data_IF_809966460702
#
_entry.id   IF_809966460702
#
_cell.length_a   1.000
_cell.length_b   1.000
_cell.length_c   1.000
_cell.angle_alpha   90.00
_cell.angle_beta   90.00
_cell.angle_gamma   90.00
#
_symmetry.space_group_name_H-M   'P 1'
#
loop_
_entity.id
_entity.type
_entity.pdbx_description
1 polymer ?
#
# COMPACT_ATOMS: atom_id res chain seq x y z
N UNK A 1 -63.54 5.92 51.41
CA UNK A 1 -63.65 5.11 51.29
C UNK A 1 -62.09 4.50 50.34
N UNK A 2 -61.51 3.50 51.25
CA UNK A 2 -59.97 3.15 51.07
C UNK A 2 -60.12 1.75 50.40
N UNK A 3 -59.23 1.57 48.97
CA UNK A 3 -58.66 0.55 48.97
C UNK A 3 -57.32 0.45 48.00
N UNK A 4 -56.28 0.83 48.88
CA UNK A 4 -54.73 0.35 48.80
C UNK A 4 -54.88 -1.35 47.89
N UNK A 5 -54.13 -1.43 46.52
CA UNK A 5 -53.91 -2.96 45.93
C UNK A 5 -52.52 -2.85 46.84
N UNK A 6 -52.58 -4.05 47.69
CA UNK A 6 -51.49 -4.41 47.19
C UNK A 6 -50.67 -5.16 46.56
N UNK A 7 -49.73 -5.21 45.80
CA UNK A 7 -48.39 -5.96 45.27
C UNK A 7 -47.84 -6.68 45.72
N UNK A 8 -48.14 -8.11 45.35
CA UNK A 8 -47.37 -9.43 45.87
C UNK A 8 -46.27 -9.23 45.52
N UNK A 9 -45.01 -9.51 46.08
CA UNK A 9 -43.53 -9.94 45.70
C UNK A 9 -43.82 -11.55 45.69
N UNK A 10 -42.76 -12.30 44.48
CA UNK A 10 -43.01 -13.87 44.22
C UNK A 10 -41.42 -14.29 45.42
N UNK A 11 -41.32 -14.17 46.10
CA UNK A 11 -40.42 -14.99 46.75
C UNK A 11 -40.59 -14.87 47.94
N UNK A 12 -40.89 -16.46 48.14
CA UNK A 12 -40.82 -17.15 49.63
C UNK A 12 -39.74 -17.66 49.86
N UNK A 13 -38.93 -17.56 51.07
CA UNK A 13 -37.92 -17.68 52.19
C UNK A 13 -37.81 -19.21 52.51
N UNK A 14 -38.68 -20.21 51.89
CA UNK A 14 -39.00 -21.34 52.54
C UNK A 14 -38.47 -22.77 51.91
N UNK A 15 -36.65 -22.94 51.66
CA UNK A 15 -36.06 -24.29 50.94
C UNK A 15 -34.95 -24.01 51.66
N UNK A 16 -34.27 -23.42 52.64
CA UNK A 16 -33.23 -24.27 53.17
C UNK A 16 -33.21 -26.08 53.14
N UNK A 17 -33.09 -26.63 52.75
CA UNK A 17 -32.46 -28.00 52.54
C UNK A 17 -31.58 -28.43 53.08
N UNK A 18 -31.09 -28.48 54.75
CA UNK A 18 -29.68 -29.33 55.11
C UNK A 18 -29.13 -30.51 54.32
N UNK A 19 -28.04 -29.81 53.14
CA UNK A 19 -27.36 -30.30 52.20
C UNK A 19 -26.05 -30.59 52.71
N UNK A 20 -25.37 -31.85 53.31
CA UNK A 20 -24.06 -31.91 53.65
C UNK A 20 -22.99 -31.51 52.93
N UNK A 21 -22.19 -30.63 52.98
CA UNK A 21 -21.25 -29.94 52.70
C UNK A 21 -20.37 -30.77 52.49
N UNK A 22 -19.76 -31.67 51.21
CA UNK A 22 -18.08 -32.27 51.29
C UNK A 22 -17.72 -31.49 51.14
N UNK A 23 -15.96 -31.70 51.67
CA UNK A 23 -15.06 -31.12 51.70
C UNK A 23 -14.52 -30.53 50.01
N UNK A 24 -13.78 -29.92 49.65
CA UNK A 24 -13.24 -28.99 48.75
C UNK A 24 -12.67 -29.91 48.31
N UNK A 25 -12.22 -30.48 47.08
CA UNK A 25 -11.57 -31.27 46.33
C UNK A 25 -10.10 -30.36 46.62
N UNK A 26 -9.04 -31.11 46.68
CA UNK A 26 -7.67 -30.58 47.01
C UNK A 26 -7.12 -30.76 45.08
N UNK A 27 -7.37 -29.27 44.92
CA UNK A 27 -6.88 -28.79 43.55
C UNK A 27 -5.04 -28.51 43.69
N UNK A 28 -4.43 -29.21 45.15
CA UNK A 28 -3.23 -28.48 45.20
C UNK A 28 -1.92 -29.03 43.89
N UNK A 29 -2.78 -30.27 43.40
CA UNK A 29 -1.88 -30.96 42.61
C UNK A 29 -1.20 -30.44 41.32
N UNK A 30 -3.33 -30.10 40.53
CA UNK A 30 -2.93 -29.16 39.46
C UNK A 30 -2.11 -27.86 39.37
N UNK A 31 -2.07 -26.72 40.13
CA UNK A 31 -1.61 -25.51 40.87
C UNK A 31 -0.29 -26.08 40.66
N UNK A 32 0.24 -26.97 41.18
CA UNK A 32 1.60 -27.23 41.68
C UNK A 32 2.48 -27.46 40.13
N UNK A 33 1.68 -28.50 39.24
CA UNK A 33 2.43 -28.81 37.54
C UNK A 33 1.89 -28.13 36.88
N UNK A 34 1.18 -27.05 36.91
CA UNK A 34 1.02 -25.61 36.28
C UNK A 34 1.84 -24.75 36.65
N UNK A 35 2.38 -24.76 38.05
CA UNK A 35 3.42 -23.67 38.37
C UNK A 35 5.02 -24.20 37.56
N UNK A 36 4.95 -25.78 37.57
CA UNK A 36 6.43 -25.82 36.91
C UNK A 36 6.40 -26.01 35.91
N UNK A 37 5.27 -26.23 34.72
CA UNK A 37 5.28 -26.09 33.45
C UNK A 37 5.85 -24.35 33.34
N UNK A 38 4.91 -23.21 34.19
CA UNK A 38 5.05 -21.96 33.38
C UNK A 38 6.84 -21.56 34.38
N UNK A 39 7.68 -22.29 35.23
CA UNK A 39 8.60 -21.84 35.39
C UNK A 39 9.83 -22.67 34.29
N UNK A 40 9.42 -23.55 33.68
CA UNK A 40 9.75 -24.86 32.85
C UNK A 40 9.97 -23.73 31.35
N UNK A 41 8.75 -23.25 30.99
CA UNK A 41 8.59 -22.58 29.51
C UNK A 41 9.60 -21.14 29.84
N UNK A 42 9.04 -20.49 30.76
CA UNK A 42 10.45 -19.14 31.06
C UNK A 42 11.82 -19.69 30.98
N UNK A 43 11.97 -20.91 31.38
CA UNK A 43 13.47 -21.15 31.01
C UNK A 43 13.56 -21.51 30.01
N UNK A 44 12.90 -22.16 29.24
CA UNK A 44 13.15 -22.23 27.50
C UNK A 44 13.28 -20.84 26.72
N UNK A 45 12.25 -19.93 27.34
CA UNK A 45 12.91 -18.85 26.25
C UNK A 45 13.69 -17.80 26.93
N UNK A 46 14.03 -18.12 28.07
CA UNK A 46 15.24 -17.12 29.12
C UNK A 46 16.49 -17.65 27.77
N UNK A 47 16.86 -19.25 27.46
CA UNK A 47 17.97 -19.89 27.16
C UNK A 47 17.66 -19.49 24.99
N UNK A 48 16.88 -19.60 24.86
CA UNK A 48 16.31 -18.99 23.31
C UNK A 48 17.04 -17.34 23.02
N UNK A 49 16.34 -16.46 24.12
CA UNK A 49 17.20 -15.50 24.32
C UNK A 49 18.21 -15.19 24.42
N UNK A 50 18.88 -15.55 25.10
CA UNK A 50 20.71 -15.51 25.33
C UNK A 50 21.06 -16.44 24.19
N UNK A 51 20.95 -17.58 23.23
CA UNK A 51 21.21 -17.84 22.08
C UNK A 51 20.87 -16.95 20.71
N UNK A 52 20.09 -16.31 20.80
CA UNK A 52 19.73 -15.34 19.79
C UNK A 52 20.87 -14.30 20.05
N UNK A 53 21.08 -13.54 21.37
CA UNK A 53 21.73 -12.64 21.25
C UNK A 53 23.38 -13.00 21.02
N UNK A 54 23.96 -14.45 21.46
CA UNK A 54 24.95 -14.51 21.24
C UNK A 54 25.19 -14.92 19.78
N UNK A 55 23.95 -15.10 19.22
CA UNK A 55 24.21 -15.27 17.65
C UNK A 55 24.36 -14.09 16.68
N UNK A 56 23.64 -13.13 17.67
CA UNK A 56 24.04 -11.60 17.04
C UNK A 56 25.17 -11.18 17.52
N UNK A 57 25.64 -11.43 18.65
CA UNK A 57 26.74 -10.43 18.67
C UNK A 57 28.25 -11.41 18.12
N UNK A 58 28.15 -12.97 17.56
CA UNK A 58 29.18 -13.53 16.82
C UNK A 58 28.94 -13.17 15.32
N UNK A 59 28.00 -12.65 15.29
CA UNK A 59 27.49 -11.92 13.33
C UNK A 59 28.01 -10.76 13.08
N UNK A 60 27.91 -9.80 14.28
CA UNK A 60 28.67 -8.46 14.50
C UNK A 60 29.99 -8.50 14.92
N UNK A 61 30.73 -9.24 15.68
CA UNK A 61 32.12 -9.64 15.95
C UNK A 61 32.64 -10.13 14.79
N UNK A 62 31.69 -10.69 13.94
CA UNK A 62 32.38 -11.63 12.40
C UNK A 62 32.64 -10.33 11.62
N UNK A 63 31.53 -9.62 11.51
CA UNK A 63 31.70 -7.82 10.69
C UNK A 63 32.62 -6.77 11.15
N UNK A 64 33.01 -6.68 12.44
CA UNK A 64 34.00 -5.70 13.11
C UNK A 64 35.43 -6.36 12.45
N UNK A 65 35.70 -7.81 11.97
CA UNK A 65 36.95 -8.08 11.74
C UNK A 65 36.78 -8.11 10.30
N UNK A 66 36.27 -8.02 9.41
CA UNK A 66 36.70 -7.75 8.26
C UNK A 66 36.30 -6.51 7.49
N UNK A 67 35.86 -5.61 8.45
CA UNK A 67 35.67 -3.97 7.70
C UNK A 67 36.19 -2.51 8.57
N UNK A 68 37.49 -2.18 8.52
CA UNK A 68 37.88 -1.13 8.36
C UNK A 68 38.06 -0.38 7.20
N UNK A 69 36.45 -0.12 7.05
CA UNK A 69 36.57 1.02 5.90
C UNK A 69 36.45 2.55 6.45
N UNK A 70 37.72 2.81 5.62
CA UNK A 70 38.11 3.95 5.49
C UNK A 70 36.92 4.66 4.46
N UNK A 71 36.61 5.94 4.86
CA UNK A 71 35.68 6.95 4.77
C UNK A 71 36.75 7.87 3.90
N UNK A 72 37.32 7.94 2.14
CA UNK A 72 38.18 8.41 1.57
C UNK A 72 38.06 9.80 1.68
N UNK A 73 38.42 10.40 2.36
CA UNK A 73 38.31 11.63 2.36
C UNK A 73 39.94 12.18 1.45
N UNK A 74 39.67 12.37 -0.28
CA UNK A 74 40.94 12.62 -0.85
C UNK A 74 40.77 12.29 -2.53
N UNK A 75 40.82 13.54 -2.81
CA UNK A 75 40.79 13.40 -4.55
C UNK A 75 42.34 13.00 -4.79
N UNK A 76 41.85 12.11 -5.49
CA UNK A 76 43.02 11.18 -6.66
C UNK A 76 42.22 11.01 -8.07
N UNK A 77 42.69 11.89 -9.18
CA UNK A 77 42.64 11.77 -10.08
C UNK A 77 42.74 10.36 -10.87
N UNK A 78 41.89 9.63 -11.49
CA UNK A 78 41.99 8.37 -12.60
C UNK A 78 41.82 9.36 -13.97
N UNK A 79 42.98 8.66 -14.62
CA UNK A 79 42.95 8.78 -16.25
C UNK A 79 41.47 8.94 -17.01
N UNK A 80 41.06 9.65 -17.66
CA UNK A 80 40.54 10.31 -18.75
C UNK A 80 40.77 9.12 -19.33
N UNK A 81 39.76 8.11 -19.80
CA UNK A 81 39.55 7.59 -21.43
C UNK A 81 38.13 7.81 -21.47
N UNK A 82 37.65 9.24 -22.86
CA UNK A 82 36.04 8.92 -22.93
C UNK A 82 35.73 8.08 -23.86
N UNK A 83 34.74 7.13 -23.61
CA UNK A 83 33.66 7.02 -24.01
C UNK A 83 32.70 7.84 -23.88
N UNK A 84 32.89 8.20 -25.20
CA UNK A 84 31.59 9.03 -26.23
C UNK A 84 30.26 8.21 -26.02
N UNK A 85 29.27 8.30 -25.39
CA UNK A 85 27.99 8.07 -25.40
C UNK A 85 27.09 9.21 -26.63
N UNK A 86 26.73 8.65 -27.38
CA UNK A 86 25.73 9.57 -28.16
C UNK A 86 24.83 10.46 -27.55
N UNK A 87 24.67 11.63 -27.21
CA UNK A 87 24.12 12.57 -26.81
C UNK A 87 22.60 12.58 -27.99
N UNK A 88 22.11 11.11 -28.14
CA UNK A 88 20.55 11.94 -29.08
C UNK A 88 19.46 12.71 -27.75
N UNK A 89 18.80 13.58 -27.63
CA UNK A 89 18.30 14.36 -27.04
C UNK A 89 16.99 13.76 -28.54
N UNK A 90 16.56 12.51 -28.33
CA UNK A 90 14.95 12.16 -28.86
C UNK A 90 14.36 12.37 -27.57
N UNK A 91 13.34 13.31 -27.91
CA UNK A 91 11.33 12.69 -28.16
C UNK A 91 11.42 11.32 -27.61
N UNK A 92 10.99 10.78 -26.84
CA UNK A 92 10.63 9.06 -27.26
C UNK A 92 9.64 9.14 -27.49
N UNK A 93 9.16 9.33 -28.71
CA UNK A 93 8.01 8.64 -29.07
C UNK A 93 7.74 7.74 -28.64
N UNK A 94 6.48 7.25 -27.92
CA UNK A 94 6.10 6.20 -27.60
C UNK A 94 5.90 5.36 -28.70
N UNK A 95 6.75 3.74 -28.60
CA UNK A 95 6.88 2.90 -29.96
C UNK A 95 5.35 2.44 -30.41
N UNK A 96 5.00 2.42 -31.26
CA UNK A 96 4.48 2.31 -32.39
C UNK A 96 3.27 0.89 -31.49
N UNK A 97 3.85 0.20 -30.83
CA UNK A 97 3.17 -1.07 -30.50
C UNK A 97 3.11 -0.96 -28.95
N UNK A 98 3.25 0.36 -28.52
CA UNK A 98 2.74 0.79 -26.61
C UNK A 98 1.48 0.27 -26.28
N UNK A 99 0.64 0.07 -25.64
CA UNK A 99 -0.88 -0.06 -25.67
C UNK A 99 -0.97 0.96 -24.59
N UNK A 100 -2.05 1.60 -25.36
CA UNK A 100 -2.62 2.95 -25.27
C UNK A 100 -4.12 2.95 -24.41
N UNK A 101 -4.33 3.92 -23.35
CA UNK A 101 -5.99 3.88 -23.25
C UNK A 101 -6.63 5.01 -24.14
N UNK A 102 -7.72 4.39 -24.32
CA UNK A 102 -8.50 5.56 -25.07
C UNK A 102 -9.66 6.22 -24.37
N UNK A 103 -9.60 7.57 -23.60
CA UNK A 103 -10.78 8.16 -22.94
C UNK A 103 -11.88 8.26 -23.93
N UNK A 104 -12.88 7.81 -23.84
CA UNK A 104 -13.88 8.56 -24.34
C UNK A 104 -14.55 9.64 -23.94
N UNK A 105 -15.16 10.41 -24.49
CA UNK A 105 -16.02 11.52 -23.88
C UNK A 105 -17.31 11.06 -23.22
N UNK A 106 -17.95 11.24 -22.18
CA UNK A 106 -18.70 10.89 -21.02
C UNK A 106 -20.14 11.43 -21.88
N UNK A 107 -20.84 11.37 -22.01
CA UNK A 107 -21.70 11.98 -22.84
C UNK A 107 -22.87 12.98 -21.50
N UNK A 108 -22.88 13.94 -21.97
CA UNK A 108 -23.29 15.19 -20.81
C UNK A 108 -24.72 15.33 -21.30
N UNK A 109 -25.81 15.12 -20.10
CA UNK A 109 -27.28 15.00 -20.09
C UNK A 109 -27.68 16.63 -19.62
N UNK A 110 -28.43 16.87 -19.67
CA UNK A 110 -29.05 18.27 -19.30
C UNK A 110 -30.00 18.34 -18.13
N UNK A 111 -29.79 19.04 -16.92
CA UNK A 111 -30.29 19.35 -15.67
C UNK A 111 -30.34 18.17 -14.94
N UNK A 112 -29.28 17.26 -14.45
CA UNK A 112 -29.10 16.30 -14.11
C UNK A 112 -29.72 14.99 -14.84
N UNK A 113 -30.31 14.91 -15.73
CA UNK A 113 -30.97 14.11 -16.35
C UNK A 113 -29.76 13.51 -17.12
N UNK A 114 -29.11 11.85 -17.00
CA UNK A 114 -28.16 11.42 -17.61
C UNK A 114 -28.94 11.89 -19.69
N UNK A 115 -27.86 11.79 -20.22
CA UNK A 115 -28.26 11.76 -21.66
C UNK A 115 -28.77 10.48 -22.11
N UNK A 116 -29.44 10.95 -23.42
CA UNK A 116 -29.32 9.01 -24.14
C UNK A 116 -28.48 8.41 -24.66
N UNK A 117 -28.64 6.95 -24.20
CA UNK A 117 -27.97 5.98 -23.74
C UNK A 117 -27.40 5.53 -22.41
N UNK A 118 -27.53 6.19 -21.20
CA UNK A 118 -27.85 5.85 -19.81
C UNK A 118 -28.01 4.22 -19.71
N UNK A 119 -27.29 3.79 -19.32
CA UNK A 119 -27.74 2.04 -19.00
C UNK A 119 -28.39 1.60 -17.41
N UNK A 120 -29.26 0.89 -17.21
CA UNK A 120 -29.60 0.09 -15.54
C UNK A 120 -28.62 0.04 -14.92
N UNK A 121 -28.46 0.04 -13.96
CA UNK A 121 -27.68 -0.61 -12.47
C UNK A 121 -27.05 -2.15 -12.81
N UNK A 122 -27.92 -2.62 -13.39
CA UNK A 122 -27.34 -4.12 -13.96
C UNK A 122 -27.07 -4.16 -14.74
N UNK A 123 -27.25 -3.50 -16.25
CA UNK A 123 -26.42 -3.13 -17.50
C UNK A 123 -24.95 -2.42 -17.32
N UNK A 124 -24.71 -1.90 -16.42
CA UNK A 124 -23.49 -1.47 -15.97
C UNK A 124 -22.88 -2.34 -15.81
N UNK A 125 -23.35 -3.42 -14.16
CA UNK A 125 -22.87 -4.62 -13.65
C UNK A 125 -22.11 -5.43 -14.93
N UNK A 126 -23.39 -6.12 -15.95
CA UNK A 126 -23.14 -7.11 -16.63
C UNK A 126 -21.94 -6.80 -18.06
N UNK A 127 -21.81 -5.25 -18.25
CA UNK A 127 -20.86 -5.01 -18.99
C UNK A 127 -19.62 -4.95 -18.98
N UNK A 128 -19.50 -4.80 -17.75
CA UNK A 128 -17.97 -4.27 -16.94
C UNK A 128 -17.05 -5.78 -15.76
N UNK A 129 -18.28 -6.32 -15.49
CA UNK A 129 -17.78 -7.47 -15.00
C UNK A 129 -16.55 -8.63 -15.08
N UNK A 130 -16.68 -8.69 -16.25
CA UNK A 130 -15.52 -9.31 -17.16
C UNK A 130 -14.36 -8.75 -17.20
N UNK A 131 -14.30 -7.69 -17.03
CA UNK A 131 -13.39 -6.85 -17.19
C UNK A 131 -12.40 -6.65 -16.15
N UNK A 132 -13.12 -7.31 -14.57
CA UNK A 132 -12.88 -6.84 -13.37
C UNK A 132 -12.52 -8.13 -13.00
N UNK A 133 -10.59 -7.99 -12.55
CA UNK A 133 -9.94 -9.24 -11.84
C UNK A 133 -9.75 -8.95 -10.18
N UNK A 134 -9.71 -10.21 -9.55
CA UNK A 134 -9.45 -10.34 -8.16
C UNK A 134 -7.95 -10.53 -8.27
N UNK A 135 -7.52 -9.23 -7.38
CA UNK A 135 -5.73 -9.48 -7.03
C UNK A 135 -5.37 -9.92 -5.51
N UNK A 136 -4.79 -11.11 -5.36
CA UNK A 136 -3.85 -11.54 -4.53
C UNK A 136 -2.44 -11.46 -4.25
N UNK A 137 -2.00 -10.82 -3.38
CA UNK A 137 -0.35 -10.75 -3.39
C UNK A 137 -0.38 -11.25 -1.90
N UNK A 138 1.06 -12.29 -2.68
CA UNK A 138 1.45 -12.51 -1.33
C UNK A 138 3.06 -12.29 -0.83
N UNK A 139 3.15 -11.38 0.59
CA UNK A 139 4.79 -11.07 1.19
C UNK A 139 5.08 -11.83 1.94
N UNK A 140 6.80 -11.68 2.27
CA UNK A 140 6.91 -12.30 3.23
C UNK A 140 5.98 -13.03 4.40
N UNK A 141 5.08 -12.06 5.30
CA UNK A 141 4.66 -12.38 6.41
C UNK A 141 3.14 -12.32 5.91
N UNK A 142 2.93 -11.48 5.25
CA UNK A 142 1.08 -11.03 4.94
C UNK A 142 0.96 -11.06 3.46
N UNK A 143 -0.27 -11.43 3.38
CA UNK A 143 -1.18 -11.50 2.04
C UNK A 143 -2.09 -10.49 2.08
N UNK A 144 -2.08 -9.70 0.71
CA UNK A 144 -3.34 -8.53 0.60
C UNK A 144 -3.75 -9.03 -0.54
N UNK A 145 -5.14 -8.47 -0.59
CA UNK A 145 -6.05 -8.55 -1.63
C UNK A 145 -6.67 -7.43 -2.12
N UNK A 146 -6.78 -7.14 -3.15
CA UNK A 146 -7.62 -5.61 -3.95
C UNK A 146 -8.00 -6.24 -5.50
N UNK A 147 -8.48 -5.27 -6.11
CA UNK A 147 -9.32 -5.68 -7.54
C UNK A 147 -8.35 -5.01 -8.46
N UNK A 148 -8.22 -5.41 -9.28
CA UNK A 148 -7.85 -4.66 -10.82
C UNK A 148 -8.70 -4.76 -11.85
N UNK A 149 -8.59 -3.39 -12.75
CA UNK A 149 -9.14 -3.65 -14.05
C UNK A 149 -8.15 -4.09 -15.28
N UNK A 150 -8.72 -5.13 -16.58
CA UNK A 150 -8.46 -5.39 -17.28
C UNK A 150 -8.10 -4.13 -18.55
N UNK A 151 -6.97 -3.76 -18.82
CA UNK A 151 -6.60 -2.66 -19.90
C UNK A 151 -6.81 -3.25 -21.17
N UNK A 152 -6.28 -4.16 -21.61
CA UNK A 152 -6.10 -4.82 -22.69
C UNK A 152 -6.62 -6.42 -22.98
N UNK A 153 -6.78 -6.33 -24.06
CA UNK A 153 -7.18 -7.93 -24.52
C UNK A 153 -5.64 -8.80 -24.22
N UNK A 154 -4.34 -8.86 -24.15
CA UNK A 154 -3.34 -9.60 -23.99
C UNK A 154 -2.77 -9.41 -22.57
N UNK A 155 -3.29 -9.20 -21.82
CA UNK A 155 -3.11 -9.12 -20.54
C UNK A 155 -2.83 -8.12 -19.40
N UNK A 156 -2.82 -6.80 -20.12
CA UNK A 156 -2.46 -5.87 -18.95
C UNK A 156 -3.43 -5.16 -18.10
N UNK A 157 -2.94 -5.16 -16.88
CA UNK A 157 -4.27 -5.30 -16.02
C UNK A 157 -4.02 -3.79 -14.45
N UNK A 158 -4.43 -2.76 -14.28
CA UNK A 158 -4.86 -2.14 -13.71
C UNK A 158 -4.85 -2.17 -12.30
N UNK A 159 -3.97 -1.86 -10.94
CA UNK A 159 -4.69 -1.78 -10.18
C UNK A 159 -4.01 -0.87 -9.24
N UNK A 160 -4.27 -0.58 -7.78
CA UNK A 160 -3.12 0.00 -6.52
C UNK A 160 -1.76 -0.29 -6.33
N UNK A 161 -0.95 0.51 -6.48
CA UNK A 161 0.48 0.45 -6.13
C UNK A 161 0.45 -0.58 -4.76
N UNK A 162 -0.42 0.33 -3.62
CA UNK A 162 -0.37 -0.79 -2.38
C UNK A 162 -0.34 -1.95 -2.22
N UNK A 163 -2.01 -2.16 -3.25
CA UNK A 163 -2.71 -3.95 -3.15
C UNK A 163 -1.04 -4.96 -3.62
N UNK A 164 -0.12 -4.41 -4.40
CA UNK A 164 0.89 -5.45 -4.67
C UNK A 164 2.43 -5.00 -4.26
N UNK A 165 2.63 -4.07 -3.45
CA UNK A 165 3.63 -3.66 -2.78
C UNK A 165 4.49 -4.65 -2.17
N UNK A 166 5.57 -5.11 -1.73
CA UNK A 166 6.28 -5.74 -1.28
C UNK A 166 5.82 -7.42 -1.60
N UNK A 167 4.98 -7.98 -2.62
CA UNK A 167 4.67 -8.87 -2.84
C UNK A 167 5.79 -9.61 -3.36
N UNK A 168 5.94 -10.86 -2.91
CA UNK A 168 6.86 -11.76 -3.75
C UNK A 168 6.23 -12.90 -4.74
N UNK A 169 4.44 -12.81 -4.58
CA UNK A 169 4.09 -13.26 -5.55
C UNK A 169 3.01 -12.82 -5.40
N UNK A 170 2.26 -12.43 -6.91
CA UNK A 170 0.67 -11.93 -7.35
C UNK A 170 0.21 -12.72 -8.51
N UNK A 171 -0.83 -12.37 -8.19
CA UNK A 171 -2.00 -13.70 -8.64
C UNK A 171 -3.62 -12.78 -8.87
N UNK A 172 -3.59 -12.83 -10.37
CA UNK A 172 -4.96 -12.40 -10.73
C UNK A 172 -5.93 -13.23 -11.24
N UNK A 173 -7.68 -13.60 -9.98
CA UNK A 173 -8.21 -14.44 -10.82
C UNK A 173 -9.11 -13.46 -11.59
N UNK A 174 -9.51 -14.13 -13.00
CA UNK A 174 -10.74 -13.94 -13.82
C UNK A 174 -11.97 -13.90 -13.47
N UNK A 175 -13.06 -13.78 -13.80
CA UNK A 175 -14.83 -13.72 -13.93
C UNK A 175 -15.04 -15.17 -14.19
N UNK A 176 -14.25 -15.92 -15.35
CA UNK A 176 -14.78 -17.54 -15.79
C UNK A 176 -13.71 -18.61 -14.43
N UNK A 177 -13.17 -18.03 -13.59
CA UNK A 177 -12.57 -18.78 -12.14
C UNK A 177 -10.88 -19.03 -12.71
N UNK A 178 -10.44 -18.62 -13.61
CA UNK A 178 -9.46 -18.77 -14.16
C UNK A 178 -8.40 -18.31 -13.16
N UNK A 179 -7.04 -18.51 -12.33
CA UNK A 179 -6.33 -18.04 -11.55
C UNK A 179 -4.74 -17.74 -12.37
N UNK A 180 -4.50 -16.92 -12.84
CA UNK A 180 -3.22 -16.62 -13.73
C UNK A 180 -2.22 -15.81 -12.62
N UNK A 181 -0.99 -16.55 -12.86
CA UNK A 181 -0.08 -15.80 -12.74
C UNK A 181 0.34 -14.14 -12.82
N UNK A 182 0.60 -13.15 -12.34
CA UNK A 182 0.77 -11.91 -12.79
C UNK A 182 2.07 -11.35 -12.30
N UNK A 183 2.71 -10.50 -12.84
CA UNK A 183 4.00 -10.30 -13.13
C UNK A 183 3.95 -8.60 -13.65
N UNK A 184 4.50 -7.65 -12.26
CA UNK A 184 4.83 -6.47 -12.14
C UNK A 184 5.51 -5.86 -13.32
N UNK A 185 4.48 -5.00 -13.79
CA UNK A 185 5.00 -4.38 -15.29
C UNK A 185 5.71 -2.88 -14.70
N UNK A 186 4.70 -2.41 -13.66
CA UNK A 186 5.30 -1.20 -12.96
C UNK A 186 4.78 -0.83 -11.76
N UNK A 187 5.29 0.24 -10.90
CA UNK A 187 4.67 0.70 -10.15
C UNK A 187 4.72 1.74 -9.39
N UNK A 188 3.92 3.18 -9.45
CA UNK A 188 4.22 4.28 -8.81
C UNK A 188 3.36 4.76 -7.16
N UNK A 189 4.01 4.99 -6.67
CA UNK A 189 3.72 5.00 -5.37
C UNK A 189 3.21 6.44 -5.21
N UNK A 190 3.34 7.46 -5.99
CA UNK A 190 3.20 9.06 -5.74
C UNK A 190 2.08 9.07 -6.43
N UNK A 191 0.94 8.01 -7.40
CA UNK A 191 0.00 7.96 -7.82
C UNK A 191 -0.59 6.86 -7.25
N UNK A 192 -0.35 5.87 -6.45
CA UNK A 192 -0.87 4.65 -5.71
C UNK A 192 -1.07 3.83 -7.19
N UNK A 193 -0.73 3.57 -8.25
CA UNK A 193 -0.94 2.61 -8.84
C UNK A 193 0.44 1.78 -9.73
N UNK A 194 -0.72 0.61 -10.28
CA UNK A 194 0.68 -0.51 -10.78
C UNK A 194 -0.10 -0.80 -11.79
N UNK A 195 0.73 -1.47 -12.64
CA UNK A 195 0.19 -2.23 -14.07
C UNK A 195 0.71 -3.58 -14.15
N UNK A 196 0.13 -4.86 -13.77
CA UNK A 196 0.65 -5.83 -14.08
C UNK A 196 0.32 -6.52 -15.28
N UNK A 197 0.91 -7.80 -15.55
CA UNK A 197 0.61 -8.27 -17.00
C UNK A 197 0.21 -9.65 -16.84
N UNK A 198 -0.89 -10.46 -17.43
CA UNK A 198 -0.90 -11.76 -17.21
C UNK A 198 -0.79 -12.40 -18.79
N UNK A 199 -0.20 -13.92 -18.65
CA UNK A 199 0.23 -14.16 -20.10
C UNK A 199 -1.62 -15.61 -20.54
N UNK A 200 -2.20 -14.18 -20.80
CA UNK A 200 -3.64 -14.66 -21.04
C UNK A 200 -3.89 -13.93 -22.41
N UNK A 201 -4.83 -14.40 -23.74
CA UNK A 201 -5.66 -13.53 -24.44
C UNK A 201 -7.18 -13.27 -24.42
N UNK A 202 -7.58 -12.42 -25.27
CA UNK A 202 -8.99 -12.80 -25.47
C UNK A 202 -9.50 -12.03 -24.29
N UNK A 203 -9.23 -11.36 -23.30
CA UNK A 203 -9.71 -10.68 -22.00
C UNK A 203 -10.82 -9.80 -22.77
N UNK A 204 -11.49 -9.35 -21.47
CA UNK A 204 -12.11 -8.19 -22.06
C UNK A 204 -11.53 -7.14 -20.98
N UNK A 205 -11.51 -5.86 -22.27
CA UNK A 205 -10.39 -4.65 -21.35
C UNK A 205 -12.14 -3.95 -21.20
N UNK A 206 -11.74 -2.84 -20.20
CA UNK A 206 -12.63 -1.71 -19.52
C UNK A 206 -12.80 -1.32 -20.50
N UNK A 207 -13.85 0.12 -20.93
CA UNK A 207 -14.09 1.15 -21.39
C UNK A 207 -13.67 2.24 -20.49
N UNK A 208 -12.48 3.09 -20.93
CA UNK A 208 -12.27 4.17 -20.02
C UNK A 208 -12.96 5.50 -20.72
N UNK A 209 -13.88 6.21 -19.50
CA UNK A 209 -14.36 7.76 -19.80
C UNK A 209 -13.80 9.18 -19.58
N UNK A 210 -13.50 10.03 -19.82
CA UNK A 210 -12.56 11.43 -19.45
C UNK A 210 -13.50 11.53 -18.21
N UNK A 211 -12.54 11.50 -17.01
CA UNK A 211 -12.86 12.38 -16.00
C UNK A 211 -12.88 13.64 -15.83
N UNK A 212 -12.66 14.40 -16.92
CA UNK A 212 -12.48 15.78 -16.74
C UNK A 212 -13.84 15.76 -17.67
N UNK A 213 -14.95 15.55 -18.01
CA UNK A 213 -16.23 15.91 -18.03
C UNK A 213 -16.92 15.40 -17.01
N UNK A 214 -16.53 14.85 -15.68
CA UNK A 214 -17.80 14.59 -14.52
C UNK A 214 -18.03 15.76 -13.85
N UNK A 215 -19.25 15.65 -13.40
CA UNK A 215 -20.07 16.32 -12.24
C UNK A 215 -20.03 16.50 -11.51
N UNK A 216 -20.46 17.02 -10.27
CA UNK A 216 -20.90 16.42 -9.15
C UNK A 216 -22.67 16.27 -8.77
N UNK A 217 -23.01 14.94 -8.73
CA UNK A 217 -24.14 14.41 -8.97
C UNK A 217 -24.33 13.36 -10.02
N UNK A 218 -23.31 13.20 -10.79
CA UNK A 218 -23.47 12.30 -11.41
C UNK A 218 -22.96 10.74 -11.09
N UNK A 219 -24.07 9.52 -11.44
CA UNK A 219 -23.91 8.34 -10.72
C UNK A 219 -23.30 7.79 -11.16
N UNK A 220 -22.79 7.18 -10.13
CA UNK A 220 -21.60 6.38 -10.16
C UNK A 220 -21.81 4.66 -9.53
N UNK A 221 -20.87 3.66 -10.31
CA UNK A 221 -21.06 2.54 -9.46
C UNK A 221 -19.40 2.28 -9.06
N UNK A 222 -18.90 1.47 -8.12
CA UNK A 222 -17.76 0.76 -7.96
C UNK A 222 -18.23 -0.95 -7.63
N UNK A 223 -17.09 -1.72 -8.49
CA UNK A 223 -16.95 -3.12 -8.97
C UNK A 223 -16.00 -3.51 -7.95
N UNK A 224 -16.07 -4.23 -7.02
CA UNK A 224 -14.29 -5.09 -6.31
C UNK A 224 -14.57 -5.99 -5.57
N UNK A 225 -13.61 -6.68 -4.71
CA UNK A 225 -13.53 -7.54 -3.97
C UNK A 225 -13.47 -7.78 -2.72
N UNK A 226 -14.58 -6.94 -1.80
CA UNK A 226 -14.07 -6.31 -0.64
C UNK A 226 -13.64 -7.58 0.31
N UNK A 227 -13.20 -8.33 1.06
CA UNK A 227 -12.39 -8.96 1.71
C UNK A 227 -12.03 -10.57 1.25
N UNK A 228 -11.49 -10.40 0.04
CA UNK A 228 -11.63 -11.35 -1.15
C UNK A 228 -12.42 -11.79 -1.78
N UNK A 229 -11.72 -12.93 -2.64
CA UNK A 229 -12.85 -14.08 -3.73
C UNK A 229 -13.74 -14.49 -3.16
N UNK A 230 -14.42 -14.83 -1.72
CA UNK A 230 -15.34 -14.39 -1.06
C UNK A 230 -16.90 -13.93 -1.56
N UNK A 231 -16.23 -12.60 -2.04
CA UNK A 231 -16.56 -11.11 -1.80
C UNK A 231 -17.08 -10.63 -3.26
N UNK A 232 -16.32 -11.24 -3.81
CA UNK A 232 -16.02 -11.07 -5.39
C UNK A 232 -17.28 -10.79 -6.38
N UNK A 233 -16.73 -9.56 -6.90
CA UNK A 233 -17.72 -8.69 -7.71
C UNK A 233 -19.03 -8.22 -7.03
N UNK A 234 -18.39 -7.14 -6.02
CA UNK A 234 -19.40 -6.88 -4.86
C UNK A 234 -19.46 -5.42 -5.66
N UNK A 235 -20.46 -5.22 -5.79
CA UNK A 235 -21.55 -4.23 -6.76
C UNK A 235 -22.12 -2.95 -5.28
N UNK A 236 -21.44 -1.23 -5.54
CA UNK A 236 -21.99 -0.54 -5.06
C UNK A 236 -22.34 0.40 -5.52
N UNK A 237 -23.76 1.20 -5.38
CA UNK A 237 -23.72 2.48 -6.51
C UNK A 237 -23.79 3.63 -5.54
N UNK A 238 -23.55 5.12 -6.07
CA UNK A 238 -23.59 6.26 -5.57
C UNK A 238 -23.51 6.80 -6.14
N UNK A 239 -22.95 8.23 -5.98
CA UNK A 239 -22.69 9.70 -6.87
C UNK A 239 -20.98 10.65 -6.71
N UNK A 240 -21.34 11.55 -7.68
CA UNK A 240 -19.81 11.80 -7.56
C UNK A 240 -20.06 12.74 -6.58
N UNK A 241 -19.46 12.69 -5.23
CA UNK A 241 -19.30 13.86 -4.15
C UNK A 241 -18.77 14.58 -4.16
N UNK A 242 -17.59 14.79 -4.59
CA UNK A 242 -16.70 15.79 -5.37
C UNK A 242 -15.32 15.71 -6.29
N UNK A 243 -15.24 16.72 -7.00
CA UNK A 243 -14.00 16.49 -8.19
C UNK A 243 -13.17 17.71 -8.09
N UNK A 244 -11.56 17.11 -8.05
CA UNK A 244 -10.72 17.90 -7.91
C UNK A 244 -9.96 18.32 -6.09
N UNK A 245 -10.37 16.74 -5.41
CA UNK A 245 -9.92 16.81 -4.04
C UNK A 245 -8.57 16.57 -3.78
N UNK A 246 -7.58 17.65 -3.14
CA UNK A 246 -6.40 17.69 -3.37
C UNK A 246 -5.85 17.08 -1.81
N UNK A 247 -5.68 15.91 -1.50
CA UNK A 247 -5.23 15.10 -0.29
C UNK A 247 -3.84 14.66 0.13
N UNK A 248 -3.62 15.52 1.05
CA UNK A 248 -2.24 15.08 1.47
C UNK A 248 -2.08 13.62 1.57
N UNK A 249 -1.19 12.92 0.92
CA UNK A 249 -0.69 11.95 1.25
C UNK A 249 0.74 11.15 1.51
N UNK A 250 0.82 11.77 3.09
CA UNK A 250 2.31 11.71 3.09
C UNK A 250 3.61 12.45 2.85
N UNK A 251 3.04 13.88 2.27
CA UNK A 251 3.79 14.83 1.93
C UNK A 251 3.57 14.71 0.24
N UNK A 252 3.17 14.17 -0.51
CA UNK A 252 2.35 14.69 -1.70
C UNK A 252 1.30 14.50 -2.03
N UNK A 253 1.08 15.70 -2.58
CA UNK A 253 -0.69 15.64 -3.18
C UNK A 253 -1.25 15.19 -4.28
N UNK A 254 -2.05 14.40 -4.12
CA UNK A 254 -2.94 13.76 -4.99
C UNK A 254 -4.79 14.23 -5.20
N UNK A 255 -4.96 14.89 -6.23
CA UNK A 255 -5.93 15.50 -7.12
C UNK A 255 -7.11 13.76 -7.19
N UNK A 256 -8.20 13.95 -6.26
CA UNK A 256 -9.00 12.50 -6.51
C UNK A 256 -10.32 12.74 -6.83
N UNK A 257 -10.98 12.05 -7.24
CA UNK A 257 -12.79 11.73 -7.12
C UNK A 257 -12.98 11.45 -6.19
N UNK A 258 -13.90 12.49 -5.36
CA UNK A 258 -14.56 11.56 -4.06
C UNK A 258 -16.44 11.54 -4.61
N UNK A 259 -16.32 10.05 -3.79
CA UNK A 259 -17.63 9.42 -4.15
C UNK A 259 -18.58 9.01 -2.83
N UNK A 260 -19.83 8.78 -3.03
CA UNK A 260 -20.03 8.18 -1.46
C UNK A 260 -20.76 6.77 -1.82
N UNK A 261 -20.47 6.03 -2.95
CA UNK A 261 -20.61 4.63 -3.42
C UNK A 261 -19.62 4.21 -2.02
N UNK A 262 -20.28 2.79 -1.44
CA UNK A 262 -19.41 2.12 -0.42
C UNK A 262 -17.97 1.59 -0.70
N UNK A 263 -17.24 2.06 -0.82
CA UNK A 263 -15.50 1.55 -0.56
C UNK A 263 -15.37 0.71 0.89
N UNK A 264 -14.53 -0.75 0.10
CA UNK A 264 -14.13 -1.29 1.57
C UNK A 264 -12.98 -1.96 1.40
N UNK A 265 -12.11 -1.99 1.76
CA UNK A 265 -10.76 -3.07 2.03
C UNK A 265 -10.92 -3.89 0.84
N UNK A 266 -10.09 -3.74 -0.05
CA UNK A 266 -10.47 -5.14 -1.14
C UNK A 266 -11.41 -4.52 -2.30
N UNK A 267 -11.81 -3.25 -2.71
CA UNK A 267 -12.23 -2.25 -3.55
C UNK A 267 -11.33 -1.62 -4.30
N UNK A 268 -9.79 -1.59 -3.57
CA UNK A 268 -8.81 -1.00 -4.37
C UNK A 268 -8.47 -1.54 -5.16
N UNK A 269 -8.18 -0.60 -6.34
CA UNK A 269 -7.66 -0.75 -7.43
C UNK A 269 -8.60 -1.48 -8.33
N UNK A 270 -9.96 -1.58 -7.78
CA UNK A 270 -11.40 -1.60 -8.64
C UNK A 270 -11.71 -0.39 -9.64
N UNK A 271 -12.79 -0.50 -10.76
CA UNK A 271 -13.39 0.80 -10.98
C UNK A 271 -14.45 1.27 -10.34
N UNK A 272 -13.81 3.09 -10.62
CA UNK A 272 -15.39 3.39 -10.68
C UNK A 272 -15.67 3.50 -11.75
N UNK A 273 -17.50 3.80 -11.62
CA UNK A 273 -17.40 3.53 -13.03
C UNK A 273 -19.27 4.06 -13.68
N UNK A 274 -19.22 4.86 -14.36
CA UNK A 274 -20.16 5.84 -15.22
C UNK A 274 -21.43 5.22 -15.47
N UNK A 275 -22.54 5.64 -15.37
CA UNK A 275 -23.90 5.47 -15.82
C UNK A 275 -24.00 4.91 -17.57
N UNK A 276 -22.91 5.07 -18.50
CA UNK A 276 -22.59 4.74 -19.31
C UNK A 276 -21.81 3.82 -19.77
N UNK A 277 -20.87 3.05 -18.24
CA UNK A 277 -20.51 1.48 -18.48
C UNK A 277 -18.78 2.13 -18.51
N UNK A 278 -18.44 3.22 -18.49
CA UNK A 278 -17.30 3.64 -18.73
C UNK A 278 -16.77 3.29 -17.38
N UNK A 279 -15.34 3.00 -17.15
CA UNK A 279 -14.07 3.57 -15.82
C UNK A 279 -13.54 4.60 -15.85
N UNK A 280 -14.08 5.73 -14.95
CA UNK A 280 -13.67 7.01 -14.90
C UNK A 280 -12.71 7.30 -13.52
N UNK A 281 -12.30 5.90 -12.83
CA UNK A 281 -11.48 5.83 -12.41
C UNK A 281 -11.21 5.21 -11.55
N UNK A 282 -10.24 4.92 -10.63
CA UNK A 282 -9.71 3.43 -10.23
C UNK A 282 -9.78 3.86 -8.25
N UNK A 283 -10.60 3.15 -7.78
CA UNK A 283 -10.95 3.48 -6.27
C UNK A 283 -9.76 3.02 -5.87
N UNK A 284 -9.57 3.76 -4.47
CA UNK A 284 -8.30 3.52 -3.72
C UNK A 284 -8.91 3.71 -2.51
N UNK A 285 -8.36 3.31 -0.92
CA UNK A 285 -8.50 3.05 0.41
C UNK A 285 -7.18 3.75 0.91
N UNK A 286 -6.42 3.76 0.54
CA UNK A 286 -4.98 4.33 1.25
C UNK A 286 -5.65 5.52 2.07
N UNK A 287 -6.53 6.32 1.70
CA UNK A 287 -6.91 7.26 2.12
C UNK A 287 -7.92 7.05 3.51
N UNK A 288 -8.55 5.99 3.51
CA UNK A 288 -9.21 6.04 4.86
C UNK A 288 -8.38 5.33 6.28
N UNK A 289 -7.10 5.35 6.23
CA UNK A 289 -6.40 5.67 6.87
C UNK A 289 -5.73 6.51 7.78
N UNK A 290 -6.17 7.53 7.06
CA UNK A 290 -6.18 9.64 7.52
C UNK A 290 -7.22 9.32 8.31
N UNK A 291 -8.70 9.05 8.46
CA UNK A 291 -10.07 9.14 8.69
C UNK A 291 -10.71 8.27 10.20
N UNK A 292 -9.27 6.88 10.25
CA UNK A 292 -9.38 5.85 10.87
C UNK A 292 -10.28 6.54 12.55
N UNK A 293 -9.95 8.10 13.00
CA UNK A 293 -10.24 8.68 14.23
C UNK A 293 -11.56 8.99 14.33
N UNK A 294 -12.47 9.08 13.27
CA UNK A 294 -13.66 9.70 13.03
C UNK A 294 -15.01 8.91 13.00
N UNK A 295 -14.79 7.76 12.38
CA UNK A 295 -15.85 6.81 11.92
C UNK A 295 -16.27 7.68 10.72
N UNK A 296 -15.82 7.98 10.04
CA UNK A 296 -16.64 8.83 8.76
C UNK A 296 -17.08 7.52 7.69
N UNK A 297 -18.50 7.51 7.52
CA UNK A 297 -18.88 6.66 6.62
C UNK A 297 -19.21 7.60 5.62
N UNK A 298 -19.23 7.01 4.09
CA UNK A 298 -19.24 7.42 3.05
C UNK A 298 -18.84 8.58 2.32
N UNK A 299 -17.43 8.24 2.60
CA UNK A 299 -16.25 9.02 1.83
C UNK A 299 -15.15 8.01 1.09
N UNK A 300 -15.29 7.99 -0.10
CA UNK A 300 -14.58 6.91 -0.64
C UNK A 300 -13.68 8.08 -2.04
N UNK A 301 -12.71 7.76 -2.19
CA UNK A 301 -11.83 8.17 -3.32
C UNK A 301 -11.85 7.26 -4.37
N UNK A 302 -11.46 7.67 -5.50
CA UNK A 302 -11.26 7.52 -6.61
C UNK A 302 -9.74 8.46 -7.39
N UNK A 303 -8.71 7.69 -8.11
CA UNK A 303 -7.63 7.81 -9.01
C UNK A 303 -8.47 8.13 -10.44
N UNK A 304 -8.50 9.55 -10.88
CA UNK A 304 -9.04 9.95 -12.20
C UNK A 304 -8.60 9.29 -13.15
N UNK A 305 -9.11 8.62 -14.41
CA UNK A 305 -9.14 8.25 -15.49
C UNK A 305 -8.03 8.97 -16.10
N UNK A 306 -7.98 10.28 -16.49
CA UNK A 306 -7.06 11.20 -17.09
C UNK A 306 -4.99 10.68 -16.30
N UNK A 307 -5.26 10.80 -15.00
CA UNK A 307 -3.96 10.16 -13.99
C UNK A 307 -3.78 8.71 -14.67
N UNK A 308 -5.00 7.82 -14.81
CA UNK A 308 -4.79 6.73 -14.57
C UNK A 308 -3.78 6.36 -15.72
N UNK A 309 -4.44 7.14 -17.36
CA UNK A 309 -3.48 6.64 -18.20
C UNK A 309 -2.34 6.87 -18.48
N UNK A 310 -2.36 8.56 -18.11
CA UNK A 310 -0.99 9.31 -17.98
C UNK A 310 0.07 7.93 -17.47
N UNK A 311 -0.18 7.84 -16.38
CA UNK A 311 0.88 7.00 -15.56
C UNK A 311 0.63 5.56 -16.06
N UNK A 312 0.04 4.70 -16.16
CA UNK A 312 -0.08 2.72 -17.27
C UNK A 312 0.35 3.15 -18.13
N UNK A 313 0.58 4.13 -19.04
CA UNK A 313 1.20 4.40 -20.67
C UNK A 313 2.71 4.99 -20.09
N UNK A 314 3.17 5.31 -18.92
CA UNK A 314 4.78 5.36 -19.21
C UNK A 314 4.80 4.21 -18.32
N UNK A 315 4.12 3.36 -17.38
CA UNK A 315 4.36 2.09 -16.55
C UNK A 315 4.67 1.20 -17.40
N UNK A 316 3.69 1.00 -18.99
CA UNK A 316 3.54 -0.55 -19.61
C UNK A 316 4.95 0.05 -20.72
N UNK A 317 5.36 1.06 -20.89
CA UNK A 317 6.53 1.68 -22.02
C UNK A 317 7.79 1.71 -20.98
N UNK A 318 8.06 1.57 -20.15
CA UNK A 318 9.25 1.79 -19.56
C UNK A 318 9.39 1.60 -18.19
N UNK A 319 8.72 0.92 -17.51
CA UNK A 319 8.29 0.27 -16.64
C UNK A 319 8.24 1.58 -14.98
N UNK A 320 8.60 2.79 -15.45
CA UNK A 320 8.40 4.06 -14.36
C UNK A 320 7.93 4.93 -14.60
N UNK A 321 7.47 5.84 -13.94
CA UNK A 321 7.04 7.60 -14.03
C UNK A 321 8.19 8.52 -14.27
N UNK A 322 8.05 9.19 -14.98
CA UNK A 322 9.46 10.11 -15.66
C UNK A 322 9.27 10.62 -14.45
N UNK A 323 10.24 11.79 -13.80
CA UNK A 323 10.40 12.91 -13.01
C UNK A 323 9.96 12.42 -11.61
N UNK A 324 9.81 11.34 -11.32
CA UNK A 324 9.87 10.98 -9.75
C UNK A 324 11.13 11.43 -8.83
N UNK A 325 11.38 12.03 -8.05
CA UNK A 325 12.27 12.09 -7.00
C UNK A 325 12.41 10.75 -6.32
N UNK A 326 13.73 10.60 -6.12
CA UNK A 326 13.50 9.37 -5.13
C UNK A 326 15.42 9.94 -4.22
N UNK A 327 15.91 8.86 -3.36
CA UNK A 327 17.25 9.14 -2.93
C UNK A 327 17.36 7.73 -3.12
N UNK A 328 16.35 6.87 -3.43
CA UNK A 328 16.82 5.10 -3.49
C UNK A 328 17.22 4.40 -2.39
N UNK A 329 16.21 4.65 -1.39
CA UNK A 329 16.11 4.23 0.22
C UNK A 329 15.10 3.42 0.05
N UNK A 330 14.85 2.16 0.62
CA UNK A 330 13.78 1.23 1.40
C UNK A 330 14.15 1.06 2.71
N UNK A 331 12.93 0.70 3.00
CA UNK A 331 13.15 1.00 4.91
C UNK A 331 11.89 0.78 5.73
N UNK A 332 11.48 0.12 6.87
CA UNK A 332 10.86 0.06 7.48
C UNK A 332 11.06 0.44 8.98
N UNK A 333 9.99 0.61 9.56
CA UNK A 333 9.69 1.70 10.78
C UNK A 333 10.54 0.87 12.06
N UNK A 334 11.45 1.28 12.65
CA UNK A 334 11.97 0.72 14.14
C UNK A 334 10.88 0.29 15.29
N UNK A 335 10.32 -0.71 15.08
CA UNK A 335 9.56 -1.29 16.49
C UNK A 335 9.55 -0.09 17.76
N UNK A 336 9.17 0.04 18.56
CA UNK A 336 9.28 0.81 19.91
C UNK A 336 10.33 -0.24 20.46
N UNK A 337 10.14 -1.50 20.61
CA UNK A 337 10.64 -2.60 21.25
C UNK A 337 12.15 -2.84 21.03
N UNK A 338 12.54 -2.61 19.77
CA UNK A 338 13.54 -2.54 19.54
C UNK A 338 14.27 -1.13 19.46
N UNK A 339 14.11 -0.05 19.47
CA UNK A 339 14.78 1.04 19.84
C UNK A 339 14.89 0.90 21.20
N UNK A 340 14.19 0.47 22.12
CA UNK A 340 14.31 0.23 23.71
C UNK A 340 15.60 -0.59 24.34
N UNK A 341 15.20 -1.61 23.52
CA UNK A 341 16.13 -2.80 23.64
C UNK A 341 17.51 -3.06 23.08
N UNK A 342 17.50 -2.31 21.65
CA UNK A 342 19.16 -2.40 20.92
C UNK A 342 19.74 -0.88 21.16
N UNK A 343 18.89 -0.33 22.16
CA UNK A 343 19.03 1.26 22.43
C UNK A 343 19.16 2.24 21.43
N UNK A 344 18.89 1.80 20.20
CA UNK A 344 18.57 1.98 19.12
C UNK A 344 17.84 3.96 18.68
N UNK A 345 18.71 4.88 18.10
CA UNK A 345 17.77 5.88 17.88
C UNK A 345 16.48 5.21 17.34
N UNK A 346 15.81 6.99 17.48
CA UNK A 346 13.73 6.31 16.34
C UNK A 346 14.88 7.50 15.04
N UNK A 347 14.23 6.13 13.84
CA UNK A 347 14.12 6.43 12.37
C UNK A 347 13.67 5.30 12.06
N UNK A 348 14.15 5.20 10.75
CA UNK A 348 13.55 4.18 9.42
C UNK A 348 15.18 3.27 9.34
N UNK A 349 14.63 1.93 9.49
CA UNK A 349 15.51 0.82 9.31
C UNK A 349 15.60 0.49 7.49
N UNK A 350 16.57 1.02 7.19
CA UNK A 350 17.20 0.83 5.89
C UNK A 350 17.45 -0.77 6.11
N UNK A 351 16.41 -1.25 4.53
CA UNK A 351 16.45 -2.68 4.27
C UNK A 351 17.06 -3.00 3.08
N UNK A 352 17.01 -1.88 2.05
CA UNK A 352 17.30 -1.59 0.34
C UNK A 352 17.82 -0.62 -0.02
N UNK A 353 19.01 -0.59 -0.74
CA UNK A 353 19.41 0.60 -0.88
C UNK A 353 19.95 0.35 -2.87
N UNK A 354 19.21 0.90 -3.68
CA UNK A 354 19.50 0.74 -5.26
C UNK A 354 20.38 1.57 -5.58
N UNK A 355 21.59 0.85 -5.87
CA UNK A 355 22.63 0.51 -6.31
C UNK A 355 22.76 1.63 -7.17
N UNK A 356 22.02 2.39 -8.51
CA UNK A 356 21.96 3.16 -8.90
C UNK A 356 22.29 4.43 -8.34
N UNK A 357 21.52 4.30 -7.09
CA UNK A 357 21.56 5.89 -5.88
C UNK A 357 22.94 7.11 -5.62
N UNK A 358 22.68 7.67 -5.42
CA UNK A 358 23.66 8.72 -4.68
C UNK A 358 23.72 7.96 -3.11
N UNK A 359 22.90 8.10 -2.90
CA UNK A 359 22.67 6.80 -1.55
C UNK A 359 23.82 5.77 -1.52
N UNK A 360 23.93 4.94 -2.33
CA UNK A 360 24.90 3.61 -2.51
C UNK A 360 25.73 4.38 -2.72
N UNK A 361 26.48 5.36 -3.76
CA UNK A 361 28.08 5.93 -4.09
C UNK A 361 28.50 6.59 -2.78
N UNK A 362 27.43 6.94 -1.59
CA UNK A 362 27.80 7.48 -0.71
C UNK A 362 27.67 6.89 0.75
N UNK A 363 27.71 5.70 0.30
CA UNK A 363 28.39 4.07 1.01
C UNK A 363 26.76 4.38 2.09
N UNK A 364 25.65 4.37 2.20
CA UNK A 364 24.48 4.21 2.73
C UNK A 364 24.43 2.24 2.34
N UNK A 365 24.00 1.78 3.13
CA UNK A 365 24.04 0.38 3.12
C UNK A 365 22.93 -0.06 3.75
N UNK A 366 22.02 -1.35 3.62
CA UNK A 366 21.05 -2.26 4.30
C UNK A 366 21.85 -2.27 5.97
N UNK A 367 20.45 -2.39 6.72
CA UNK A 367 20.80 -2.19 8.34
C UNK A 367 21.84 -0.52 9.06
N UNK A 368 21.72 0.51 8.15
CA UNK A 368 21.14 1.66 8.60
C UNK A 368 20.04 2.14 9.41
N UNK A 369 20.12 3.23 9.87
CA UNK A 369 19.24 3.72 10.62
C UNK A 369 19.02 4.84 10.08
N UNK A 370 18.34 5.73 9.31
CA UNK A 370 17.93 6.96 8.83
C UNK A 370 16.98 7.74 9.81
N UNK A 371 17.68 8.61 10.05
CA UNK A 371 17.07 9.39 11.27
C UNK A 371 16.56 10.81 11.25
N UNK A 372 17.29 11.55 10.12
CA UNK A 372 16.65 12.97 9.21
C UNK A 372 17.17 13.15 8.19
N UNK A 373 16.00 13.50 7.30
CA UNK A 373 16.63 14.36 5.53
C UNK A 373 16.10 16.10 6.22
N UNK A 374 17.33 16.94 6.13
CA UNK A 374 17.26 18.47 6.19
C UNK A 374 16.67 18.75 7.15
N UNK A 375 16.92 18.00 8.51
CA UNK A 375 16.23 18.27 9.51
C UNK A 375 14.63 18.09 10.07
N UNK A 376 14.52 17.28 8.89
CA UNK A 376 12.94 17.04 9.73
C UNK A 376 13.62 15.18 10.05
N UNK A 377 12.72 14.58 11.00
CA UNK A 377 12.89 13.47 11.18
C UNK A 377 11.81 12.31 10.30
N UNK A 378 12.77 11.42 10.05
CA UNK A 378 12.11 10.17 9.23
C UNK A 378 12.31 8.81 9.81
N UNK A 379 11.03 8.68 10.37
CA UNK A 379 10.76 7.35 10.74
C UNK A 379 9.83 6.30 10.18
N UNK A 380 9.34 6.63 8.88
CA UNK A 380 8.71 5.75 8.19
C UNK A 380 8.69 6.35 6.84
N UNK A 381 8.59 5.20 5.73
CA UNK A 381 9.09 5.40 4.21
C UNK A 381 8.18 6.95 3.65
N UNK A 382 6.67 7.05 4.28
CA UNK A 382 5.58 8.14 3.83
C UNK A 382 6.76 9.52 4.25
N UNK A 383 7.20 9.21 5.48
CA UNK A 383 8.17 10.37 5.98
C UNK A 383 9.43 10.86 5.48
N UNK A 384 9.82 9.30 4.81
CA UNK A 384 11.02 9.70 3.99
C UNK A 384 10.45 10.69 2.66
N UNK A 385 9.29 9.72 1.76
CA UNK A 385 8.98 9.86 0.52
C UNK A 385 8.28 11.55 0.94
N UNK A 386 7.33 11.56 1.47
CA UNK A 386 7.25 13.11 2.13
C UNK A 386 8.32 14.47 1.80
N UNK A 387 9.37 13.80 2.09
CA UNK A 387 10.26 15.08 2.83
C UNK A 387 10.89 15.02 0.96
N UNK A 388 11.09 13.91 0.48
CA UNK A 388 12.16 14.07 -1.08
C UNK A 388 10.78 14.48 -2.04
N UNK A 389 9.68 14.55 -2.25
CA UNK A 389 8.68 14.73 -2.68
C UNK A 389 8.53 16.36 -3.14
N UNK A 390 9.03 16.87 -2.43
CA UNK A 390 9.04 18.56 -2.70
C UNK A 390 10.06 18.76 -3.14
N UNK A 391 11.49 18.38 -3.52
CA UNK A 391 12.40 18.44 -4.48
C UNK A 391 12.44 17.76 -5.74
N UNK A 392 13.43 18.55 -6.07
CA UNK A 392 13.63 18.42 -7.33
C UNK A 392 14.71 17.39 -7.49
N UNK A 393 14.98 16.76 -8.86
CA UNK A 393 16.14 15.42 -9.52
C UNK A 393 17.03 16.52 -9.86
N UNK A 394 18.09 16.18 -8.70
CA UNK A 394 19.41 16.98 -8.31
C UNK A 394 19.76 17.62 -7.39
N UNK A 395 18.52 18.19 -6.85
CA UNK A 395 18.57 18.92 -5.65
C UNK A 395 19.85 18.05 -4.61
N UNK A 396 20.17 19.08 -3.81
CA UNK A 396 21.14 18.02 -2.41
C UNK A 396 20.43 18.23 -0.97
N UNK A 397 20.15 17.19 -0.32
CA UNK A 397 19.81 17.02 1.33
C UNK A 397 21.12 16.71 2.17
N UNK A 398 20.81 16.97 3.29
CA UNK A 398 21.46 16.35 4.59
C UNK A 398 20.81 15.20 4.97
N UNK A 399 21.48 14.12 4.74
CA UNK A 399 20.91 12.97 5.85
C UNK A 399 21.77 12.78 6.71
N UNK A 400 20.80 12.33 8.13
CA UNK A 400 21.43 11.93 9.47
C UNK A 400 21.32 10.73 9.30
N UNK A 401 22.73 9.33 9.91
CA UNK A 401 22.48 8.41 9.11
C UNK A 401 22.91 7.42 10.90
N UNK A 402 22.50 6.66 11.55
CA UNK A 402 23.21 5.64 12.52
C UNK A 402 23.75 4.19 11.77
N UNK A 403 24.69 3.80 12.13
CA UNK A 403 25.16 2.73 11.79
C UNK A 403 26.56 2.49 12.91
N UNK A 404 26.25 1.73 13.95
CA UNK A 404 27.17 0.80 14.77
C UNK A 404 27.39 1.92 16.21
N UNK A 405 26.60 2.69 16.52
CA UNK A 405 26.69 3.31 17.88
C UNK A 405 27.27 4.72 17.39
N UNK A 406 27.29 5.33 15.95
CA UNK A 406 27.27 6.75 15.77
C UNK A 406 26.45 7.34 14.83
N UNK A 407 26.60 8.54 14.67
CA UNK A 407 26.04 9.25 13.57
C UNK A 407 26.61 9.70 12.51
N UNK A 408 26.58 9.31 11.42
CA UNK A 408 26.83 10.32 10.44
C UNK A 408 26.06 11.38 9.40
N UNK A 409 26.94 12.45 8.92
CA UNK A 409 25.83 13.26 8.58
C UNK A 409 26.40 13.23 6.65
N UNK A 410 25.35 12.64 6.31
CA UNK A 410 25.90 12.40 4.44
C UNK A 410 25.01 13.35 3.24
N UNK A 411 25.60 13.78 2.79
CA UNK A 411 25.18 14.71 1.26
C UNK A 411 24.65 14.16 0.07
N UNK A 412 23.22 14.06 0.05
CA UNK A 412 22.90 13.18 -1.14
C UNK A 412 22.58 13.96 -2.05
N UNK A 413 22.57 13.76 -3.45
CA UNK A 413 21.66 14.14 -4.55
C UNK A 413 20.23 13.39 -4.67
N UNK A 414 19.30 14.28 -4.86
CA UNK A 414 17.84 13.10 -5.11
C UNK A 414 18.01 13.33 -7.04
N UNK A 415 17.61 11.81 -7.14
CA UNK A 415 17.73 11.09 -8.28
C UNK A 415 16.39 10.85 -8.95
N UNK A 416 16.09 10.47 -10.45
CA UNK A 416 14.90 10.31 -10.61
C UNK A 416 14.68 9.12 -10.21
N UNK A 417 13.83 8.00 -9.62
CA UNK A 417 12.86 6.61 -9.83
C UNK A 417 12.91 5.77 -11.18
N UNK A 418 13.33 5.36 -11.11
CA UNK A 418 14.03 4.44 -12.11
C UNK A 418 12.77 2.91 -12.32
N UNK A 419 12.19 2.35 -10.99
CA UNK A 419 11.63 1.16 -10.68
C UNK A 419 12.63 0.11 -10.00
#
# INVERSE_FOLDING_TARGET
MDERKKYNHPWDDSVYGTGRTEPPKNHGGTMALLLILIIFLCGIITVLGILNVRLFQKLNTRRESEQSISFATGAAALPTEAATFPTESGDAALGEDTPTIDLQKCPQGVDNVPAEGALSLQEIYSRNIDSVVSITSAGQSATSTGTGVILTEDGYIVTNCHVVENSISITAQLTDGRTLPAMLVGADSVSDLAVLHVDATGLTPAQFGDSGSLRVGDTVVAIGDPLGVKFRGTYTDGIISGIGRDMDMGGRTMTLIQTNAALNSGNSGGPLINCYGQVIGINTMKIGAFTDSAGVEGLGFAIPSSTVKEVAEQLISQGYVSGRPTLGLEGEPLSSFDQHYYRLPAGLYITGVDRASDAAAKGIEEGDILISINGINVTTMDALNGAVYKLDIGDTVEAVVYRSGKQYRVSLTVTEDKG
#
